data_IF_512888431635
#
_entry.id   IF_512888431635
#
_cell.length_a   1.000
_cell.length_b   1.000
_cell.length_c   1.000
_cell.angle_alpha   90.00
_cell.angle_beta   90.00
_cell.angle_gamma   90.00
#
_symmetry.space_group_name_H-M   'P 1'
#
loop_
_entity.id
_entity.type
_entity.pdbx_description
1 polymer ?
#
# COMPACT_ATOMS: atom_id res chain seq x y z
N UNK A 1 -13.60 -5.16 8.41
CA UNK A 1 -13.34 -4.10 9.73
C UNK A 1 -11.89 -4.43 10.28
N UNK A 2 -11.30 -5.83 10.26
CA UNK A 2 -9.68 -6.08 10.71
C UNK A 2 -8.86 -5.36 10.31
N UNK A 3 -9.09 -5.07 8.67
CA UNK A 3 -7.55 -3.81 8.09
C UNK A 3 -8.04 -2.27 8.44
N UNK A 4 -9.33 -2.23 9.02
CA UNK A 4 -9.49 -0.43 9.73
C UNK A 4 -8.84 -0.38 11.06
N UNK A 5 -8.98 -1.73 12.02
CA UNK A 5 -8.34 -1.98 13.43
C UNK A 5 -6.81 -1.99 13.23
N UNK A 6 -6.31 -2.38 12.18
CA UNK A 6 -4.75 -2.05 12.02
C UNK A 6 -4.09 -0.78 11.76
N UNK A 7 -5.51 0.05 11.38
CA UNK A 7 -4.99 1.36 11.57
C UNK A 7 -4.76 2.15 12.77
N UNK A 8 -4.05 2.32 14.06
CA UNK A 8 -4.16 2.91 15.30
C UNK A 8 -2.42 3.43 15.41
N UNK A 9 -2.74 4.40 16.73
CA UNK A 9 -1.70 5.26 16.69
C UNK A 9 -0.27 4.69 16.86
N UNK A 10 0.36 3.65 17.59
CA UNK A 10 1.07 2.84 17.50
C UNK A 10 0.98 1.59 16.22
N UNK A 11 0.93 1.57 15.06
CA UNK A 11 1.19 0.79 14.27
C UNK A 11 1.69 1.52 13.06
N UNK A 12 0.81 2.86 13.06
CA UNK A 12 1.10 4.19 11.96
C UNK A 12 2.90 4.27 11.68
N UNK A 13 3.53 4.34 12.83
CA UNK A 13 4.81 4.49 12.61
C UNK A 13 5.43 3.38 11.65
N UNK A 14 5.17 2.09 11.89
CA UNK A 14 5.73 1.27 11.39
C UNK A 14 4.95 0.98 9.66
N UNK A 15 4.09 1.46 9.67
CA UNK A 15 2.85 1.73 8.57
C UNK A 15 3.33 2.71 7.23
N UNK A 16 4.32 3.85 8.06
CA UNK A 16 4.80 4.67 7.42
C UNK A 16 6.45 3.94 7.12
N UNK A 17 6.70 3.78 8.21
CA UNK A 17 8.33 3.10 7.38
C UNK A 17 8.70 2.10 7.92
N UNK A 18 7.87 1.20 7.05
CA UNK A 18 7.98 -0.51 7.22
C UNK A 18 9.43 -0.96 6.86
N UNK A 19 9.82 -1.51 8.19
CA UNK A 19 11.03 -1.98 8.97
C UNK A 19 11.87 -3.05 7.48
N UNK A 20 10.99 -4.01 6.63
CA UNK A 20 10.79 -4.91 5.80
C UNK A 20 10.82 -5.16 4.04
N UNK A 21 10.84 -3.14 3.61
CA UNK A 21 10.81 -2.97 2.29
C UNK A 21 11.96 -1.87 1.80
N UNK A 22 12.39 -2.59 0.96
CA UNK A 22 13.69 -1.79 0.39
C UNK A 22 13.51 -0.53 -0.57
N UNK A 23 14.54 0.42 -0.60
CA UNK A 23 14.07 1.72 -1.29
C UNK A 23 13.55 1.27 -2.62
N UNK A 24 13.68 0.75 -3.40
CA UNK A 24 12.65 0.17 -4.47
C UNK A 24 11.33 -0.17 -4.57
N UNK A 25 10.83 -0.49 -3.41
CA UNK A 25 9.36 -1.10 -3.09
C UNK A 25 8.49 0.35 -2.90
N UNK A 26 9.09 1.32 -2.26
CA UNK A 26 8.60 2.76 -2.01
C UNK A 26 7.90 3.33 -2.74
N UNK A 27 8.31 3.65 -4.21
CA UNK A 27 6.95 3.97 -5.30
C UNK A 27 6.00 3.36 -5.46
N UNK A 28 6.22 1.93 -5.05
CA UNK A 28 5.08 1.09 -5.26
C UNK A 28 3.91 1.40 -3.76
N UNK A 29 4.39 2.27 -3.26
CA UNK A 29 3.34 2.19 -1.76
C UNK A 29 2.37 3.22 -2.17
N UNK A 30 1.34 3.40 -1.76
CA UNK A 30 -0.08 4.48 -1.09
C UNK A 30 -0.01 4.40 0.06
N UNK A 31 0.29 5.34 0.91
CA UNK A 31 -0.01 5.21 1.98
C UNK A 31 0.33 3.88 2.85
N UNK A 32 2.07 3.36 2.97
CA UNK A 32 2.40 2.17 3.82
C UNK A 32 1.81 1.08 2.60
N UNK A 33 1.28 0.70 2.04
CA UNK A 33 0.52 -0.11 1.26
C UNK A 33 0.25 -0.47 0.02
N UNK A 34 -0.09 -1.30 -0.85
CA UNK A 34 -0.76 -0.90 -2.28
C UNK A 34 -1.05 -0.02 -2.77
N UNK A 35 -0.39 0.31 -4.00
CA UNK A 35 -0.99 1.82 -4.46
C UNK A 35 -2.94 0.65 -5.18
N UNK A 36 -4.04 1.85 -4.86
CA UNK A 36 -4.91 1.41 -5.27
C UNK A 36 -4.87 0.72 -7.32
N UNK A 37 -4.53 1.84 -8.12
CA UNK A 37 -3.98 1.42 -9.03
C UNK A 37 -3.20 0.48 -10.20
N UNK A 38 -2.18 -0.31 -9.11
CA UNK A 38 -2.26 -1.23 -9.58
C UNK A 38 -2.97 -2.36 -9.52
N UNK A 39 -4.01 -2.88 -8.78
CA UNK A 39 -5.28 -3.16 -9.20
C UNK A 39 -5.57 -3.11 -10.54
N UNK A 40 -6.18 -2.27 -10.91
CA UNK A 40 -6.89 -1.63 -12.21
C UNK A 40 -5.86 -2.29 -13.20
N UNK A 41 -4.52 -1.88 -12.80
CA UNK A 41 -3.37 -2.00 -14.05
C UNK A 41 -2.84 -3.80 -13.74
N UNK A 42 -2.88 -4.49 -12.86
CA UNK A 42 -3.13 -6.09 -12.93
C UNK A 42 -4.37 -6.11 -13.99
N UNK A 43 -5.70 -6.03 -13.59
CA UNK A 43 -6.52 -6.32 -14.74
C UNK A 43 -6.52 -5.96 -15.80
N UNK A 44 -6.17 -5.01 -16.24
CA UNK A 44 -5.35 -4.50 -17.44
C UNK A 44 -4.34 -5.60 -17.86
N UNK A 45 -3.71 -6.35 -17.10
CA UNK A 45 -2.44 -6.55 -17.97
C UNK A 45 -2.91 -8.34 -18.14
N UNK A 46 -3.90 -8.58 -17.31
CA UNK A 46 -4.90 -10.16 -17.38
C UNK A 46 -5.62 -10.01 -18.80
N UNK A 47 -5.87 -9.00 -19.24
CA UNK A 47 -6.93 -8.70 -20.75
C UNK A 47 -6.04 -8.61 -21.53
N UNK A 48 -4.94 -7.52 -21.40
CA UNK A 48 -3.94 -7.19 -22.62
C UNK A 48 -3.23 -8.29 -23.37
N UNK A 49 -2.93 -9.40 -21.95
CA UNK A 49 -1.90 -10.38 -22.28
C UNK A 49 -2.71 -11.65 -22.96
N UNK A 50 -4.23 -12.14 -22.91
CA UNK A 50 -4.68 -12.87 -23.61
C UNK A 50 -5.53 -12.00 -25.15
N UNK A 51 -5.64 -11.33 -25.14
CA UNK A 51 -5.72 -10.51 -26.63
C UNK A 51 -4.56 -10.36 -27.23
N UNK A 52 -3.35 -10.26 -26.56
CA UNK A 52 -1.89 -9.97 -27.35
C UNK A 52 -1.72 -11.02 -28.46
N UNK A 53 -2.53 -12.23 -28.77
CA UNK A 53 -1.97 -13.44 -29.74
C UNK A 53 -2.49 -13.38 -30.99
N UNK A 54 -2.75 -12.73 -32.08
CA UNK A 54 -3.46 -12.94 -33.15
C UNK A 54 -2.55 -12.49 -34.42
N UNK A 55 -1.03 -12.30 -34.43
CA UNK A 55 -0.07 -12.32 -35.41
C UNK A 55 1.42 -12.98 -35.50
N UNK A 56 2.13 -13.63 -34.03
CA UNK A 56 3.61 -13.57 -34.11
C UNK A 56 3.85 -14.79 -32.96
N UNK A 57 4.04 -16.06 -33.75
CA UNK A 57 4.33 -17.31 -32.94
C UNK A 57 5.96 -17.04 -32.00
N UNK A 58 5.84 -16.09 -30.91
CA UNK A 58 7.04 -16.46 -30.00
C UNK A 58 6.51 -15.84 -28.65
N UNK A 59 6.15 -16.62 -27.76
CA UNK A 59 6.02 -17.09 -26.53
C UNK A 59 7.27 -16.44 -25.46
N UNK A 60 6.90 -15.62 -25.07
CA UNK A 60 8.06 -15.02 -24.53
C UNK A 60 7.52 -15.21 -23.55
N UNK A 61 8.79 -16.70 -22.71
CA UNK A 61 9.23 -17.07 -21.74
C UNK A 61 9.51 -16.56 -20.56
N UNK A 62 7.61 -15.85 -19.44
CA UNK A 62 8.22 -15.76 -17.77
C UNK A 62 8.15 -16.97 -17.18
N UNK A 63 9.30 -17.55 -17.46
CA UNK A 63 9.85 -18.54 -16.74
C UNK A 63 9.58 -18.20 -15.02
N UNK A 64 8.19 -18.28 -14.54
CA UNK A 64 8.14 -19.19 -13.24
C UNK A 64 7.19 -20.53 -13.28
N UNK A 65 8.18 -21.58 -12.79
CA UNK A 65 7.63 -22.99 -12.90
C UNK A 65 5.99 -23.08 -12.45
N UNK A 66 5.42 -23.26 -13.83
CA UNK A 66 3.70 -23.48 -14.25
C UNK A 66 3.86 -24.93 -14.39
N UNK A 67 4.56 -25.68 -13.34
CA UNK A 67 4.57 -27.24 -13.68
C UNK A 67 3.36 -27.82 -13.01
N UNK A 68 2.03 -27.69 -13.37
CA UNK A 68 0.57 -28.91 -13.36
C UNK A 68 -0.91 -28.34 -13.79
N UNK A 69 -0.69 -27.50 -14.84
CA UNK A 69 -2.09 -27.19 -15.89
C UNK A 69 -2.86 -25.98 -15.19
N UNK A 70 -4.17 -25.69 -16.01
CA UNK A 70 -4.67 -26.02 -17.06
C UNK A 70 -4.98 -25.02 -18.20
N UNK A 71 -5.03 -25.08 -19.67
CA UNK A 71 -6.00 -24.60 -20.32
C UNK A 71 -6.94 -23.71 -20.32
N UNK A 72 -7.94 -24.02 -19.45
CA UNK A 72 -8.61 -23.07 -18.71
C UNK A 72 -8.81 -21.72 -18.51
N UNK A 73 -7.48 -21.01 -18.30
CA UNK A 73 -7.37 -19.65 -17.77
C UNK A 73 -6.75 -19.18 -19.29
N UNK A 74 -6.93 -19.48 -20.33
CA UNK A 74 -6.18 -18.83 -21.54
C UNK A 74 -7.90 -18.22 -22.20
N UNK A 75 -8.95 -18.18 -21.82
CA UNK A 75 -9.88 -17.69 -22.87
C UNK A 75 -10.91 -16.64 -21.67
N UNK A 76 -10.35 -16.54 -20.59
CA UNK A 76 -11.60 -15.91 -19.36
C UNK A 76 -11.33 -14.39 -19.71
N UNK A 77 -10.19 -13.63 -20.02
CA UNK A 77 -10.32 -12.55 -20.01
C UNK A 77 -10.04 -12.26 -21.72
N UNK A 78 -10.69 -13.39 -22.86
CA UNK A 78 -10.53 -13.09 -24.32
C UNK A 78 -11.68 -11.86 -24.77
N UNK A 79 -11.67 -11.18 -25.58
CA UNK A 79 -12.99 -10.11 -26.08
C UNK A 79 -13.75 -9.73 -24.57
N UNK A 80 -13.26 -9.16 -23.59
CA UNK A 80 -14.18 -8.61 -22.59
C UNK A 80 -15.08 -8.04 -22.85
N UNK A 81 -15.98 -7.97 -22.03
CA UNK A 81 -17.27 -7.46 -22.41
C UNK A 81 -16.91 -5.71 -22.49
N UNK A 82 -17.97 -5.22 -23.27
CA UNK A 82 -17.92 -3.19 -23.14
C UNK A 82 -18.32 -3.10 -21.53
N UNK A 83 -19.13 -3.55 -21.08
CA UNK A 83 -19.35 -3.00 -19.47
C UNK A 83 -18.27 -3.54 -18.43
N UNK A 84 -17.71 -4.44 -18.22
CA UNK A 84 -16.50 -4.26 -17.63
C UNK A 84 -15.45 -3.18 -17.96
N UNK A 85 -15.29 -3.26 -19.21
CA UNK A 85 -14.22 -2.00 -20.14
C UNK A 85 -14.37 -0.59 -19.24
N UNK A 86 -15.68 -0.71 -19.53
CA UNK A 86 -16.70 1.15 -18.98
C UNK A 86 -16.19 0.80 -17.64
N UNK A 87 -16.35 0.14 -16.34
CA UNK A 87 -16.17 -0.42 -15.36
C UNK A 87 -14.99 -0.08 -14.63
N UNK A 88 -14.26 -0.57 -15.31
CA UNK A 88 -13.20 -0.42 -15.61
C UNK A 88 -12.17 1.39 -15.40
N UNK A 89 -12.53 1.49 -16.70
CA UNK A 89 -12.75 3.57 -16.36
C UNK A 89 -13.06 4.09 -15.76
N UNK A 90 -14.45 3.77 -15.08
CA UNK A 90 -15.38 4.52 -13.92
C UNK A 90 -14.49 4.09 -12.72
N UNK A 91 -13.71 2.84 -12.30
CA UNK A 91 -12.86 2.43 -10.95
C UNK A 91 -11.88 4.20 -11.41
N UNK A 92 -11.05 3.75 -12.15
CA UNK A 92 -10.01 4.84 -12.40
C UNK A 92 -9.92 6.21 -12.27
N UNK A 93 -11.31 6.74 -12.88
CA UNK A 93 -12.02 7.58 -12.74
C UNK A 93 -12.33 8.06 -11.05
N UNK A 94 -12.24 7.48 -10.56
CA UNK A 94 -13.05 7.46 -9.04
C UNK A 94 -11.41 7.50 -8.62
N UNK A 95 -10.56 7.04 -8.70
CA UNK A 95 -9.05 7.08 -7.83
C UNK A 95 -8.38 7.65 -8.14
N UNK A 96 -8.95 8.94 -9.73
CA UNK A 96 -7.93 9.94 -10.33
C UNK A 96 -8.13 10.66 -9.29
N UNK A 97 -9.63 11.16 -8.71
CA UNK A 97 -10.02 12.19 -7.94
C UNK A 97 -9.75 12.07 -6.52
N UNK A 98 -9.94 10.50 -5.82
CA UNK A 98 -9.74 10.12 -4.22
C UNK A 98 -8.05 9.97 -3.41
N UNK A 99 -7.22 9.43 -4.72
CA UNK A 99 -5.77 9.39 -4.57
C UNK A 99 -5.34 10.59 -4.27
N UNK A 100 -5.47 11.76 -5.18
CA UNK A 100 -4.18 12.51 -4.73
C UNK A 100 -5.38 13.59 -3.83
N UNK A 101 -6.33 13.52 -3.38
CA UNK A 101 -7.06 14.29 -2.12
C UNK A 101 -6.41 13.14 -0.82
N UNK A 102 -6.54 12.10 -0.40
CA UNK A 102 -5.60 11.28 0.43
C UNK A 102 -4.17 11.81 0.71
N UNK A 103 -3.68 11.59 -0.75
CA UNK A 103 -2.19 12.36 -0.91
C UNK A 103 -2.03 14.13 -0.15
N UNK A 104 -3.04 14.41 -0.15
CA UNK A 104 -2.37 15.79 0.04
C UNK A 104 -3.06 15.99 1.81
N UNK A 105 -3.92 15.40 2.13
CA UNK A 105 -4.29 15.25 3.47
C UNK A 105 -3.31 14.88 4.20
N UNK A 106 -2.49 13.73 3.75
CA UNK A 106 -1.15 13.18 4.20
C UNK A 106 -0.02 14.04 4.35
N UNK A 107 -0.34 14.87 3.40
CA UNK A 107 1.35 15.91 3.23
C UNK A 107 1.07 17.13 4.26
N UNK A 108 -0.45 17.39 4.55
CA UNK A 108 -0.59 17.98 5.48
C UNK A 108 -0.36 18.16 7.14
N UNK A 109 -0.90 16.58 7.20
CA UNK A 109 -0.23 15.63 8.24
C UNK A 109 0.65 15.49 9.31
N UNK A 110 1.45 14.91 7.71
CA UNK A 110 2.84 15.22 8.06
C UNK A 110 3.50 16.32 8.50
N UNK A 111 3.76 17.20 7.42
CA UNK A 111 4.12 18.77 8.15
C UNK A 111 3.70 19.32 9.40
N UNK A 112 2.13 19.06 9.23
CA UNK A 112 1.99 19.87 10.99
C UNK A 112 2.62 18.72 12.49
N UNK A 113 2.61 17.65 11.96
CA UNK A 113 3.55 16.40 12.50
C UNK A 113 5.00 17.06 12.89
N UNK A 114 5.78 17.36 11.62
CA UNK A 114 6.96 17.49 11.90
C UNK A 114 7.11 19.28 12.19
N UNK A 115 6.23 20.10 12.28
CA UNK A 115 6.18 21.37 12.78
C UNK A 115 6.14 21.35 14.04
N UNK A 116 5.34 21.04 14.92
CA UNK A 116 4.67 20.62 16.19
C UNK A 116 5.99 19.88 17.12
N UNK A 117 6.54 19.20 16.31
CA UNK A 117 7.95 18.17 16.91
C UNK A 117 8.42 19.18 16.83
N UNK A 118 8.96 20.18 15.97
CA UNK A 118 10.45 20.72 15.91
C UNK A 118 10.16 22.13 16.92
N UNK A 119 8.72 22.38 17.01
CA UNK A 119 8.53 23.44 17.94
C UNK A 119 8.49 23.19 19.66
N UNK A 120 8.72 22.15 19.64
CA UNK A 120 9.05 21.28 20.89
C UNK A 120 10.30 21.22 21.02
N UNK A 121 10.71 20.43 20.73
CA UNK A 121 12.24 20.30 20.44
C UNK A 121 13.15 22.03 20.65
N UNK A 122 12.63 23.38 19.66
CA UNK A 122 13.01 24.44 20.01
C UNK A 122 13.18 24.95 21.38
N UNK A 123 11.80 24.96 21.96
CA UNK A 123 11.28 25.38 23.23
C UNK A 123 12.10 24.65 24.25
N UNK A 124 12.89 23.23 24.02
CA UNK A 124 13.23 22.58 25.22
C UNK A 124 14.55 22.86 25.26
N UNK A 125 15.40 23.58 24.38
CA UNK A 125 16.74 23.82 24.37
C UNK A 125 16.86 25.30 24.69
N UNK A 126 15.65 26.07 24.21
CA UNK A 126 15.44 27.76 24.68
C UNK A 126 15.12 28.09 26.37
N UNK A 127 14.41 26.70 26.74
CA UNK A 127 14.62 26.63 28.16
C UNK A 127 15.65 26.64 29.25
N UNK A 128 17.09 26.65 29.06
CA UNK A 128 17.90 26.19 29.69
C UNK A 128 18.78 26.55 30.79
N UNK A 129 18.59 25.37 31.90
CA UNK A 129 19.10 25.34 32.95
C UNK A 129 18.79 25.09 34.32
N UNK A 130 17.57 24.07 34.68
CA UNK A 130 18.10 23.62 36.02
C UNK A 130 18.66 22.29 35.93
N UNK A 131 20.09 22.60 36.70
CA UNK A 131 20.50 21.28 36.82
C UNK A 131 19.96 20.40 38.12
N UNK A 132 19.60 18.76 37.60
CA UNK A 132 18.53 18.16 38.07
C UNK A 132 19.82 17.20 38.75
N UNK A 133 19.76 17.21 39.90
CA UNK A 133 20.61 15.91 40.45
C UNK A 133 20.29 14.85 40.49
N UNK A 134 20.65 13.85 40.09
CA UNK A 134 20.04 12.39 39.82
C UNK A 134 19.88 11.76 40.87
N UNK A 135 18.35 11.56 40.96
CA UNK A 135 16.90 11.25 41.84
C UNK A 135 16.02 10.56 40.80
N UNK A 136 16.35 9.34 41.15
CA UNK A 136 15.13 8.65 40.59
C UNK A 136 13.52 9.03 40.28
N UNK A 137 12.72 8.48 39.72
CA UNK A 137 11.41 8.10 39.06
C UNK A 137 10.14 9.05 39.63
N UNK A 138 9.71 9.07 37.61
CA UNK A 138 8.53 9.11 37.87
C UNK A 138 7.99 10.98 37.48
N UNK A 139 7.12 11.45 36.78
CA UNK A 139 6.27 12.41 36.91
C UNK A 139 6.95 13.54 36.30
N UNK A 140 7.12 14.09 34.99
CA UNK A 140 7.14 15.25 34.27
C UNK A 140 6.94 14.92 33.36
N UNK A 141 5.56 14.89 32.75
CA UNK A 141 5.02 15.12 31.34
C UNK A 141 5.08 16.18 30.33
N UNK A 142 5.59 15.81 29.43
CA UNK A 142 5.41 16.90 28.47
C UNK A 142 4.22 17.20 27.51
N UNK A 143 2.95 17.60 28.94
CA UNK A 143 1.74 17.11 28.48
C UNK A 143 1.60 17.87 26.78
N UNK A 144 1.72 18.91 26.73
CA UNK A 144 1.29 19.82 25.17
C UNK A 144 1.95 19.14 23.94
N UNK A 145 2.68 18.74 23.90
CA UNK A 145 3.57 18.07 22.53
C UNK A 145 2.75 17.03 22.36
N UNK A 146 2.25 16.29 23.61
CA UNK A 146 1.79 14.69 23.12
C UNK A 146 0.39 15.06 22.78
N UNK A 147 -0.38 15.99 22.97
CA UNK A 147 -1.79 16.14 22.79
C UNK A 147 -2.11 16.77 21.03
N UNK A 148 -1.00 17.56 20.80
CA UNK A 148 -1.20 18.52 19.38
C UNK A 148 -0.18 17.19 18.70
N UNK A 149 0.54 16.76 18.88
CA UNK A 149 1.11 15.84 17.98
C UNK A 149 -0.30 14.57 17.65
N UNK A 150 -0.52 14.29 18.76
CA UNK A 150 -1.39 13.23 18.79
C UNK A 150 -2.49 13.16 18.45
N UNK A 151 -3.15 14.93 17.41
CA UNK A 151 -4.14 15.23 16.74
C UNK A 151 -3.81 14.90 15.56
N UNK A 152 -2.66 15.13 14.99
CA UNK A 152 -1.83 14.81 13.56
C UNK A 152 -1.87 13.16 13.49
N UNK A 153 -1.24 12.46 14.79
CA UNK A 153 -1.21 10.89 14.59
C UNK A 153 -2.66 10.55 14.00
N UNK A 154 -3.78 11.03 15.03
CA UNK A 154 -4.92 10.63 14.71
C UNK A 154 -5.57 10.91 12.88
N UNK A 155 -5.31 12.17 13.14
CA UNK A 155 -5.64 12.45 11.14
C UNK A 155 -4.69 11.69 10.77
N UNK A 156 -3.31 11.00 10.67
CA UNK A 156 -2.63 10.01 10.36
C UNK A 156 -3.71 8.68 9.74
N UNK A 157 -4.08 8.59 11.10
CA UNK A 157 -4.93 7.07 11.01
C UNK A 157 -6.14 7.26 10.40
N UNK A 158 -6.84 8.13 10.55
CA UNK A 158 -7.87 8.39 9.49
C UNK A 158 -8.00 7.92 8.16
N UNK A 159 -6.74 8.83 7.52
CA UNK A 159 -5.92 8.47 6.00
C UNK A 159 -5.61 7.15 5.94
N UNK A 160 -5.03 6.77 6.87
CA UNK A 160 -4.95 5.25 6.56
C UNK A 160 -6.30 4.58 6.75
N UNK A 161 -7.25 4.41 7.54
CA UNK A 161 -8.32 4.20 7.36
C UNK A 161 -9.15 4.35 5.90
N UNK A 162 -9.08 5.74 5.37
CA UNK A 162 -10.29 6.08 4.06
C UNK A 162 -9.30 5.27 2.97
N UNK A 163 -7.66 5.17 3.21
CA UNK A 163 -6.80 4.23 2.30
C UNK A 163 -7.55 2.75 2.10
N UNK A 164 -7.73 2.49 3.16
CA UNK A 164 -7.82 1.00 3.24
C UNK A 164 -9.14 0.46 2.32
N UNK A 165 -10.40 1.41 3.29
CA UNK A 165 -12.06 1.71 2.54
C UNK A 165 -11.46 1.62 1.11
N UNK A 166 -10.60 2.36 0.35
CA UNK A 166 -10.20 2.77 -1.08
C UNK A 166 -9.88 1.16 -1.79
N UNK A 167 -8.84 0.65 -0.99
CA UNK A 167 -8.30 -0.45 -1.51
C UNK A 167 -9.33 -1.53 -1.58
N UNK A 168 -10.20 -1.42 -0.75
CA UNK A 168 -11.46 -2.13 -0.18
C UNK A 168 -12.50 -2.17 -1.40
N UNK A 169 -13.15 -1.02 -1.95
CA UNK A 169 -13.96 -0.56 -2.51
C UNK A 169 -13.48 -0.87 -3.56
N UNK A 170 -12.31 -0.54 -4.86
CA UNK A 170 -11.68 -0.85 -5.74
C UNK A 170 -12.20 -2.47 -6.07
N UNK A 171 -11.66 -3.38 -5.11
CA UNK A 171 -11.22 -4.65 -4.97
C UNK A 171 -13.13 -5.21 -5.22
N UNK A 172 -13.34 -4.93 -4.59
CA UNK A 172 -14.82 -5.27 -4.31
C UNK A 172 -16.00 -4.72 -5.73
N UNK A 173 -15.58 -3.52 -6.54
CA UNK A 173 -15.64 -3.15 -7.54
C UNK A 173 -15.31 -3.74 -9.28
N UNK A 174 -13.92 -4.39 -8.44
CA UNK A 174 -13.42 -5.24 -9.53
C UNK A 174 -13.94 -6.51 -9.58
N UNK A 175 -14.43 -7.41 -8.34
CA UNK A 175 -15.20 -7.99 -8.13
C UNK A 175 -16.31 -9.00 -8.88
N UNK A 176 -17.21 -7.32 -8.56
CA UNK A 176 -18.41 -7.33 -9.04
C UNK A 176 -18.64 -6.90 -10.55
N UNK A 177 -18.22 -6.39 -11.16
CA UNK A 177 -18.00 -6.14 -12.72
C UNK A 177 -17.91 -7.80 -13.39
N UNK A 178 -16.76 -8.41 -12.62
CA UNK A 178 -16.64 -10.32 -13.34
C UNK A 178 -17.27 -11.06 -12.89
N UNK A 179 -17.51 -11.64 -13.82
CA UNK A 179 -17.92 -13.72 -13.80
C UNK A 179 -17.19 -14.32 -12.42
N UNK A 180 -18.06 -15.14 -11.76
CA UNK A 180 -17.32 -15.68 -10.65
C UNK A 180 -15.91 -16.37 -10.59
N UNK A 181 -15.76 -16.49 -12.25
CA UNK A 181 -14.66 -17.38 -12.61
C UNK A 181 -13.52 -15.97 -12.80
N UNK A 182 -13.74 -15.46 -13.37
CA UNK A 182 -12.82 -14.04 -13.85
C UNK A 182 -12.34 -13.73 -12.31
N UNK A 183 -13.27 -12.88 -11.15
CA UNK A 183 -13.19 -12.93 -9.66
C UNK A 183 -12.00 -13.64 -9.00
N UNK A 184 -12.13 -15.23 -9.37
CA UNK A 184 -11.29 -15.84 -8.97
C UNK A 184 -9.74 -16.25 -9.39
N UNK A 185 -10.11 -15.70 -10.78
CA UNK A 185 -8.42 -15.82 -10.92
C UNK A 185 -8.08 -14.22 -11.17
N UNK A 186 -8.54 -13.51 -10.50
CA UNK A 186 -8.37 -11.75 -10.47
C UNK A 186 -7.49 -12.18 -9.14
N UNK A 187 -8.76 -12.56 -8.25
CA UNK A 187 -7.90 -12.42 -6.56
C UNK A 187 -6.53 -13.74 -6.53
N UNK A 188 -6.49 -14.90 -7.33
CA UNK A 188 -5.48 -15.42 -7.47
C UNK A 188 -4.08 -14.47 -7.94
N UNK A 189 -4.37 -14.09 -8.94
CA UNK A 189 -3.25 -13.52 -9.39
C UNK A 189 -2.97 -11.87 -8.72
N UNK A 190 -4.02 -11.69 -7.90
CA UNK A 190 -3.16 -10.12 -7.13
C UNK A 190 -2.95 -11.30 -6.12
N UNK A 191 -3.18 -12.17 -5.21
CA UNK A 191 -2.21 -13.20 -4.05
C UNK A 191 -0.83 -13.35 -4.85
N UNK A 192 -0.73 -13.81 -5.61
CA UNK A 192 0.73 -14.36 -6.34
C UNK A 192 1.26 -13.11 -6.78
N UNK A 193 0.65 -11.94 -7.12
CA UNK A 193 1.69 -10.52 -7.62
C UNK A 193 2.23 -10.26 -6.34
N UNK A 194 1.15 -10.09 -4.79
CA UNK A 194 1.39 -9.76 -3.38
C UNK A 194 2.53 -11.07 -3.00
N UNK A 195 2.91 -11.89 -2.94
CA UNK A 195 3.75 -12.99 -3.11
C UNK A 195 4.90 -12.60 -3.94
N UNK A 196 4.57 -12.17 -5.18
CA UNK A 196 6.15 -11.88 -5.49
C UNK A 196 6.82 -11.02 -4.75
N UNK A 197 6.38 -10.07 -4.37
CA UNK A 197 7.02 -8.40 -3.58
C UNK A 197 7.84 -9.63 -2.23
N UNK A 198 7.35 -10.62 -1.58
CA UNK A 198 7.67 -10.98 -0.63
C UNK A 198 8.86 -11.97 -0.85
N UNK A 199 8.89 -12.94 -2.19
CA UNK A 199 10.21 -13.76 -2.55
C UNK A 199 11.57 -12.87 -2.93
N UNK A 200 11.00 -11.93 -3.51
CA UNK A 200 11.79 -11.33 -3.90
C UNK A 200 13.14 -10.58 -2.98
N UNK A 201 12.73 -10.35 -2.07
CA UNK A 201 12.92 -9.75 -1.08
C UNK A 201 13.70 -10.99 -0.17
N UNK A 202 13.37 -12.02 0.12
CA UNK A 202 14.11 -13.37 0.67
C UNK A 202 14.84 -13.60 -0.08
N UNK A 203 15.19 -13.88 -1.46
CA UNK A 203 16.05 -14.29 -2.05
C UNK A 203 17.31 -13.48 -2.50
N UNK A 204 17.33 -11.94 -1.81
CA UNK A 204 18.25 -11.01 -1.97
C UNK A 204 19.23 -11.15 -0.86
N UNK A 205 18.03 -11.29 0.51
CA UNK A 205 18.65 -11.51 1.48
C UNK A 205 19.94 -12.92 1.57
N UNK A 206 19.01 -14.20 1.35
CA UNK A 206 19.84 -15.56 1.13
C UNK A 206 21.13 -15.16 0.38
N UNK A 207 21.14 -14.27 -0.69
CA UNK A 207 22.26 -13.89 -1.20
C UNK A 207 23.58 -12.79 -0.92
N UNK A 208 23.37 -12.49 0.22
CA UNK A 208 24.07 -11.99 1.26
C UNK A 208 24.90 -12.81 2.11
N UNK A 209 24.23 -13.48 2.78
CA UNK A 209 25.01 -14.30 3.44
C UNK A 209 25.77 -15.42 2.71
N UNK A 210 27.08 -14.77 2.40
CA UNK A 210 28.25 -15.72 2.42
C UNK A 210 29.26 -15.09 2.81
N UNK A 211 29.55 -14.83 4.20
CA UNK A 211 31.36 -15.07 4.56
C UNK A 211 30.95 -14.98 5.86
N UNK A 212 31.47 -15.68 6.90
CA UNK A 212 32.38 -16.32 7.30
C UNK A 212 33.12 -17.41 7.05
#
# INVERSE_FOLDING_TARGET
ETLDLAADPNTIPYLLFPTWRNSLETPFLFLGDIHPYLLTNLLRSMIDRENQDSDDDYSLHLNLDLVNQPLKIATAWKDPSDELVTRIDQIECTMRLMVPVLMDRMRKAQRGFVARVSEDWVSSYRGGKKEKTVTAITAATPASVDEAAKVEMEELVSIFVDANRLRKSVIMDIVGATSEHQAALFLEGLCQFLVGFKISVSSWLNQIDFSD
#
